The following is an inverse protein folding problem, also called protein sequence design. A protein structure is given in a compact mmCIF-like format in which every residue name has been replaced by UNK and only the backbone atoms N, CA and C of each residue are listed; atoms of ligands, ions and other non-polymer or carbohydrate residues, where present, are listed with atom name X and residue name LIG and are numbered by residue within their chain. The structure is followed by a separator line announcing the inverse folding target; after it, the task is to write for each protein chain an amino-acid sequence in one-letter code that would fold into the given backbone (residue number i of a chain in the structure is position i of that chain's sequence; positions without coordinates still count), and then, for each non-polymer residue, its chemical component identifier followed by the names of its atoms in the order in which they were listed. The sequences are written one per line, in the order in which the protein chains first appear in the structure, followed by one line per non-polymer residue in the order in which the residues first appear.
data_IF_683434497919
#
_entry.id   IF_683434497919
#
_cell.length_a   1.000
_cell.length_b   1.000
_cell.length_c   1.000
_cell.angle_alpha   90.00
_cell.angle_beta   90.00
_cell.angle_gamma   90.00
#
_symmetry.space_group_name_H-M   'P 1'
#
loop_
_entity.id
_entity.type
_entity.pdbx_description
1 polymer ?
#
# COMPACT_ATOMS: atom_id res chain seq x y z
N UNK A 1 5.57 33.93 -5.06
CA UNK A 1 5.83 32.98 -3.97
C UNK A 1 5.64 33.82 -2.83
N UNK A 2 4.10 33.26 -2.51
CA UNK A 2 3.33 32.77 -1.68
C UNK A 2 4.05 32.18 -0.26
N UNK A 3 4.55 32.85 0.82
CA UNK A 3 5.15 32.10 1.88
C UNK A 3 3.90 31.63 2.65
N UNK A 4 3.88 30.24 2.64
CA UNK A 4 3.39 29.51 3.24
C UNK A 4 2.13 30.13 4.80
N UNK A 5 1.30 29.61 5.52
CA UNK A 5 0.92 30.41 6.65
C UNK A 5 1.50 29.95 7.84
N UNK A 6 1.55 31.13 8.52
CA UNK A 6 2.38 30.87 10.01
C UNK A 6 2.20 29.40 10.75
N UNK A 7 3.07 28.72 10.94
CA UNK A 7 2.86 27.23 11.27
C UNK A 7 2.03 26.80 12.48
N UNK A 8 1.61 26.79 12.86
CA UNK A 8 0.23 26.50 13.77
C UNK A 8 1.14 25.08 14.36
N UNK A 9 1.51 25.24 15.75
CA UNK A 9 2.14 24.27 16.62
C UNK A 9 0.97 23.61 17.54
N UNK A 10 1.15 22.43 17.34
CA UNK A 10 -0.46 21.82 18.23
C UNK A 10 -0.04 22.41 19.70
N UNK A 11 -1.18 22.26 20.19
CA UNK A 11 -1.60 23.13 21.81
C UNK A 11 -1.06 21.84 22.05
N UNK A 12 -0.09 22.57 23.58
CA UNK A 12 1.22 22.25 24.30
C UNK A 12 2.26 21.97 24.22
N UNK A 13 2.76 22.50 22.91
CA UNK A 13 4.18 22.35 22.51
C UNK A 13 5.18 23.75 23.19
N UNK A 14 5.66 23.30 23.71
CA UNK A 14 6.64 24.14 24.10
C UNK A 14 8.15 24.53 23.81
N UNK A 15 8.58 25.34 23.40
CA UNK A 15 10.11 26.10 22.94
C UNK A 15 11.11 26.30 24.24
N UNK A 16 11.65 26.00 23.84
CA UNK A 16 12.91 26.53 24.67
C UNK A 16 14.47 26.82 24.23
N UNK A 17 15.01 27.97 24.91
CA UNK A 17 16.14 28.20 24.07
C UNK A 17 17.07 28.14 24.81
N UNK A 18 18.56 27.18 24.29
CA UNK A 18 19.54 27.31 25.20
C UNK A 18 21.19 27.89 24.43
N UNK A 19 22.20 27.89 24.61
CA UNK A 19 23.16 29.10 24.27
C UNK A 19 23.28 28.27 22.56
N UNK A 20 23.36 26.99 22.20
CA UNK A 20 23.44 26.41 20.54
C UNK A 20 22.53 25.97 19.89
N UNK A 21 20.66 26.11 20.27
CA UNK A 21 20.32 25.46 20.31
C UNK A 21 19.03 26.06 20.67
N UNK A 22 17.97 25.74 19.52
CA UNK A 22 16.45 26.04 20.19
C UNK A 22 15.99 24.37 20.05
N UNK A 23 15.23 23.97 21.28
CA UNK A 23 14.82 22.92 21.71
C UNK A 23 13.09 23.26 21.61
N UNK A 24 12.34 22.32 20.63
CA UNK A 24 10.78 22.85 20.31
C UNK A 24 10.68 20.96 20.59
N UNK A 25 9.78 21.17 21.85
CA UNK A 25 9.03 19.55 22.34
C UNK A 25 7.27 19.70 22.11
N UNK A 26 6.86 18.61 20.36
CA UNK A 26 5.67 18.72 20.38
C UNK A 26 4.94 17.38 21.05
N UNK A 27 4.36 17.71 21.90
CA UNK A 27 3.37 16.08 22.69
C UNK A 27 2.87 15.79 21.77
N UNK A 28 2.83 14.29 22.11
CA UNK A 28 2.09 13.56 21.07
C UNK A 28 0.40 13.43 21.59
N UNK A 29 0.06 13.67 20.29
CA UNK A 29 -1.43 14.04 20.52
C UNK A 29 -2.29 12.93 21.11
N UNK A 30 -2.83 13.99 22.03
CA UNK A 30 -3.94 13.21 22.57
C UNK A 30 -4.72 12.35 22.05
N UNK A 31 -5.19 11.17 22.08
CA UNK A 31 -6.06 9.96 20.89
C UNK A 31 -7.02 10.54 21.60
N UNK A 32 -7.58 11.92 21.10
CA UNK A 32 -9.17 12.53 20.98
C UNK A 32 -10.21 11.83 19.78
N UNK A 33 -11.10 11.10 20.47
CA UNK A 33 -11.75 9.65 20.33
C UNK A 33 -11.74 9.56 18.91
N UNK A 34 -10.47 8.32 18.89
CA UNK A 34 -10.11 7.32 17.38
C UNK A 34 -11.70 6.89 16.76
N UNK A 35 -11.61 7.58 16.19
CA UNK A 35 -13.19 6.85 14.82
C UNK A 35 -13.85 5.70 15.89
N UNK A 36 -14.78 5.69 16.47
CA UNK A 36 -15.31 5.29 17.05
C UNK A 36 -16.06 3.79 16.25
N UNK A 37 -15.62 3.78 15.25
CA UNK A 37 -16.17 2.41 13.80
C UNK A 37 -15.27 1.35 14.63
N UNK A 38 -16.17 0.22 14.79
CA UNK A 38 -15.54 -1.19 15.14
C UNK A 38 -15.00 -1.50 14.11
N UNK A 39 -13.50 -2.28 14.66
CA UNK A 39 -12.74 -2.84 13.74
C UNK A 39 -13.25 -4.19 13.17
N UNK A 40 -13.36 -4.06 11.98
CA UNK A 40 -13.78 -5.29 11.15
C UNK A 40 -12.68 -6.56 11.35
N UNK A 41 -13.28 -7.84 11.96
CA UNK A 41 -12.51 -9.07 11.76
C UNK A 41 -12.27 -9.28 10.29
N UNK A 42 -10.91 -9.62 10.31
CA UNK A 42 -10.69 -10.46 9.07
C UNK A 42 -11.55 -11.81 8.60
N UNK A 43 -12.51 -12.44 9.43
CA UNK A 43 -13.65 -13.50 9.13
C UNK A 43 -14.50 -12.76 8.35
N UNK A 44 -14.56 -11.18 8.43
CA UNK A 44 -16.09 -10.79 7.84
C UNK A 44 -15.30 -10.37 6.23
N UNK A 45 -14.16 -10.65 5.82
CA UNK A 45 -13.74 -10.54 4.82
C UNK A 45 -13.92 -11.79 3.76
N UNK A 46 -14.06 -11.77 2.15
CA UNK A 46 -14.49 -12.96 1.68
C UNK A 46 -13.36 -13.86 1.97
N UNK A 47 -13.40 -15.51 1.48
CA UNK A 47 -13.02 -16.41 1.73
C UNK A 47 -11.26 -16.05 1.01
N UNK A 48 -11.18 -15.96 -0.16
CA UNK A 48 -10.13 -15.66 -1.03
C UNK A 48 -9.20 -14.22 -0.06
N UNK A 49 -9.56 -13.68 0.02
CA UNK A 49 -9.29 -12.30 0.71
C UNK A 49 -8.75 -12.40 2.11
N UNK A 50 -9.04 -13.28 3.24
CA UNK A 50 -9.26 -13.58 4.12
C UNK A 50 -7.36 -14.38 4.23
N UNK A 51 -7.15 -14.82 3.32
CA UNK A 51 -5.63 -16.09 3.17
C UNK A 51 -4.74 -15.22 3.05
N UNK A 52 -4.88 -13.60 2.63
CA UNK A 52 -3.78 -12.06 2.78
C UNK A 52 -3.47 -11.88 4.23
N UNK A 53 -4.46 -12.11 5.29
CA UNK A 53 -3.97 -11.37 6.39
C UNK A 53 -3.72 -12.69 7.65
N UNK A 54 -3.40 -13.43 7.14
CA UNK A 54 -2.78 -14.63 7.75
C UNK A 54 -2.07 -14.12 9.01
N UNK A 55 -2.33 -14.11 10.52
CA UNK A 55 -2.02 -14.34 11.32
C UNK A 55 -2.05 -12.53 12.12
N UNK A 56 -3.73 -12.28 11.61
CA UNK A 56 -3.70 -11.06 11.64
C UNK A 56 -5.91 -11.24 12.02
N UNK A 57 -6.37 -11.06 13.45
CA UNK A 57 -7.41 -10.88 13.60
C UNK A 57 -8.49 -10.18 13.08
N UNK A 58 -7.64 -8.84 13.04
CA UNK A 58 -9.05 -7.77 12.69
C UNK A 58 -8.17 -6.61 11.93
N UNK A 59 -8.97 -5.56 11.27
CA UNK A 59 -8.17 -4.84 10.65
C UNK A 59 -7.75 -3.15 11.64
N UNK A 60 -6.98 -2.50 11.44
CA UNK A 60 -7.22 -1.37 12.12
C UNK A 60 -8.07 -0.27 11.95
N UNK A 61 -8.07 0.49 12.46
CA UNK A 61 -9.25 1.71 12.29
C UNK A 61 -8.86 2.29 10.93
N UNK A 62 -8.25 2.37 10.72
CA UNK A 62 -7.56 3.47 9.29
C UNK A 62 -8.66 1.82 8.23
N UNK A 63 -7.97 0.94 7.79
CA UNK A 63 -8.07 0.05 7.16
C UNK A 63 -9.11 -0.45 7.09
N UNK A 64 -10.11 -0.22 8.18
CA UNK A 64 -11.79 -0.83 8.89
C UNK A 64 -12.47 0.44 8.31
N UNK A 65 -12.24 1.63 8.06
CA UNK A 65 -12.72 2.49 7.59
C UNK A 65 -12.92 2.99 6.11
N UNK A 66 -11.93 2.27 5.99
CA UNK A 66 -11.57 2.59 3.90
C UNK A 66 -11.82 1.19 3.51
N UNK A 67 -12.13 0.64 4.63
CA UNK A 67 -12.11 -0.95 3.42
C UNK A 67 -13.39 -1.58 2.36
N UNK A 68 -14.67 -0.77 2.79
CA UNK A 68 -15.56 -0.57 1.77
C UNK A 68 -14.93 -0.31 0.15
N UNK A 69 -14.43 0.85 0.40
CA UNK A 69 -13.79 1.48 -0.66
C UNK A 69 -13.05 0.44 -1.67
N UNK A 70 -11.92 0.23 -1.02
CA UNK A 70 -10.54 -1.06 -1.08
C UNK A 70 -11.03 -1.81 -1.30
N UNK A 71 -11.76 -2.77 -0.93
CA UNK A 71 -11.96 -4.08 -1.51
C UNK A 71 -13.29 -3.97 -2.13
N UNK A 72 -14.48 -3.37 -2.23
CA UNK A 72 -15.66 -3.97 -2.98
C UNK A 72 -15.81 -2.63 -4.08
N UNK A 73 -15.11 -1.61 -4.25
CA UNK A 73 -15.66 -0.52 -5.18
C UNK A 73 -14.24 -0.57 -6.24
N UNK A 74 -15.03 -0.27 -7.81
CA UNK A 74 -13.32 0.10 -8.08
C UNK A 74 -12.86 1.56 -8.25
N UNK A 75 -13.42 2.29 -7.82
CA UNK A 75 -13.37 3.66 -7.33
C UNK A 75 -11.92 4.21 -7.19
N UNK A 76 -11.18 5.24 -7.63
CA UNK A 76 -9.73 5.78 -7.31
C UNK A 76 -9.98 5.96 -6.15
N UNK A 77 -9.18 6.33 -5.04
CA UNK A 77 -9.36 6.32 -4.15
C UNK A 77 -7.68 6.94 -3.66
N UNK A 78 -7.74 7.71 -2.34
CA UNK A 78 -6.92 8.80 -1.97
C UNK A 78 -6.71 8.85 -0.32
N UNK A 79 -5.53 8.20 0.20
CA UNK A 79 -5.68 7.93 1.78
C UNK A 79 -4.43 8.85 2.48
N UNK A 80 -4.66 9.60 2.92
CA UNK A 80 -3.84 10.15 3.85
C UNK A 80 -3.74 10.31 5.43
N UNK A 81 -3.00 9.35 5.24
CA UNK A 81 -2.71 8.78 6.81
C UNK A 81 -1.21 8.67 7.65
N UNK A 82 -0.66 8.90 8.85
CA UNK A 82 0.35 9.08 8.75
C UNK A 82 1.37 7.94 8.58
N UNK A 83 2.75 8.05 9.03
CA UNK A 83 3.54 7.03 8.93
C UNK A 83 3.06 6.04 10.29
N UNK A 84 3.19 4.61 10.10
CA UNK A 84 2.93 3.34 10.67
C UNK A 84 1.08 3.54 11.24
N UNK A 85 0.29 4.10 10.53
CA UNK A 85 -0.91 3.77 10.61
C UNK A 85 -1.72 2.61 9.25
N UNK A 86 -0.72 1.85 8.79
CA UNK A 86 -1.03 0.55 8.22
C UNK A 86 -1.20 0.57 6.86
N UNK A 87 -1.10 1.75 6.10
CA UNK A 87 -1.50 2.11 4.58
C UNK A 87 -1.08 0.83 3.91
N UNK A 88 0.03 -0.08 4.33
CA UNK A 88 0.24 -0.72 3.09
C UNK A 88 -0.86 -2.28 2.90
N UNK A 89 -1.33 -2.56 4.26
CA UNK A 89 -2.37 -3.21 3.99
C UNK A 89 -3.72 -2.42 3.24
N UNK A 90 -3.99 -1.11 3.13
CA UNK A 90 -5.01 -0.44 2.61
C UNK A 90 -4.60 -1.14 0.52
N UNK A 91 -3.46 -0.49 0.59
CA UNK A 91 -2.74 -1.23 -0.64
C UNK A 91 -3.36 -2.73 -0.93
N UNK A 92 -3.17 -3.67 -0.18
CA UNK A 92 -3.43 -5.09 -0.17
C UNK A 92 -5.00 -5.57 -0.27
N UNK A 93 -5.59 -4.82 0.45
CA UNK A 93 -7.18 -4.79 0.46
C UNK A 93 -7.19 -4.41 -1.30
N UNK A 94 -6.78 -3.49 -1.90
CA UNK A 94 -7.34 -2.86 -3.11
C UNK A 94 -6.45 -4.00 -4.65
N UNK A 95 -5.44 -4.44 -3.96
CA UNK A 95 -5.50 -5.41 -4.80
C UNK A 95 -6.01 -6.60 -4.48
N UNK A 96 -6.81 -6.40 -3.72
CA UNK A 96 -7.65 -8.21 -3.37
C UNK A 96 -8.70 -7.89 -4.11
N UNK A 97 -9.39 -6.64 -4.16
CA UNK A 97 -10.60 -6.32 -5.25
C UNK A 97 -10.49 -6.22 -6.22
N UNK A 98 -9.02 -6.56 -6.96
CA UNK A 98 -8.47 -7.13 -8.82
C UNK A 98 -8.65 -8.41 -8.36
N UNK A 99 -8.05 -8.80 -7.17
CA UNK A 99 -8.04 -10.51 -7.34
C UNK A 99 -9.54 -11.02 -7.13
N UNK A 100 -10.41 -10.43 -6.78
CA UNK A 100 -12.08 -10.59 -7.01
C UNK A 100 -12.39 -10.19 -8.04
N UNK A 101 -12.17 -9.31 -8.96
CA UNK A 101 -12.71 -9.45 -10.23
C UNK A 101 -12.23 -10.10 -11.53
N UNK A 102 -10.95 -10.84 -11.20
CA UNK A 102 -10.76 -12.18 -12.12
C UNK A 102 -11.02 -13.58 -11.56
N UNK A 103 -12.18 -13.20 -10.72
CA UNK A 103 -12.42 -14.58 -10.23
C UNK A 103 -13.66 -15.17 -10.75
N UNK A 104 -13.73 -16.57 -11.96
CA UNK A 104 -14.55 -16.92 -12.53
C UNK A 104 -14.81 -18.33 -11.95
N UNK A 105 -15.93 -18.39 -11.56
CA UNK A 105 -16.60 -19.89 -11.07
C UNK A 105 -15.32 -20.36 -10.08
N UNK A 106 -15.12 -19.64 -8.96
CA UNK A 106 -14.43 -19.64 -8.20
C UNK A 106 -12.65 -20.16 -8.35
N UNK A 107 -12.17 -20.05 -10.08
CA UNK A 107 -10.84 -20.06 -10.21
C UNK A 107 -10.20 -18.61 -10.54
N UNK A 108 -9.24 -18.79 -10.20
CA UNK A 108 -8.49 -17.47 -10.34
C UNK A 108 -7.73 -17.41 -11.69
N UNK A 109 -7.91 -16.46 -12.63
CA UNK A 109 -7.50 -16.12 -13.98
C UNK A 109 -6.61 -15.02 -14.00
N UNK A 110 -5.13 -16.16 -13.14
CA UNK A 110 -4.26 -14.92 -12.96
C UNK A 110 -3.71 -13.88 -14.08
N UNK A 111 -3.60 -15.22 -15.50
CA UNK A 111 -3.21 -14.48 -16.51
C UNK A 111 -4.04 -13.11 -16.81
N UNK A 112 -4.82 -12.66 -16.04
CA UNK A 112 -5.33 -11.62 -16.24
C UNK A 112 -5.22 -10.96 -15.42
N UNK A 113 -4.61 -10.93 -14.51
CA UNK A 113 -4.01 -9.98 -13.05
C UNK A 113 -3.25 -9.29 -13.17
N UNK A 114 -2.96 -7.77 -13.76
CA UNK A 114 -1.96 -6.98 -13.22
C UNK A 114 -1.98 -6.17 -12.36
N UNK A 115 -1.12 -5.95 -11.15
CA UNK A 115 -1.13 -4.88 -10.50
C UNK A 115 0.49 -4.26 -10.44
N UNK A 116 0.45 -2.84 -10.45
CA UNK A 116 1.87 -2.00 -10.37
C UNK A 116 1.36 -1.22 -8.71
N UNK A 117 2.21 -1.81 -7.94
CA UNK A 117 2.56 -1.04 -6.74
C UNK A 117 4.15 -0.30 -6.77
N UNK A 118 3.56 1.41 -7.10
CA UNK A 118 4.78 2.29 -6.95
C UNK A 118 5.29 2.49 -5.36
N UNK A 119 6.26 2.26 -4.99
CA UNK A 119 7.81 2.55 -3.73
C UNK A 119 8.17 3.92 -4.07
N UNK A 120 8.54 4.89 -3.47
CA UNK A 120 9.40 6.12 -3.95
C UNK A 120 10.74 6.30 -3.63
N UNK A 121 11.17 4.57 -3.35
CA UNK A 121 12.45 4.28 -2.52
C UNK A 121 12.76 2.64 -3.14
N UNK A 122 14.04 2.47 -3.19
CA UNK A 122 14.22 0.85 -3.51
C UNK A 122 14.20 0.09 -2.55
N UNK A 123 15.06 0.55 -1.54
CA UNK A 123 14.51 0.01 0.24
C UNK A 123 13.42 -0.91 0.67
N UNK A 124 12.50 0.19 0.07
CA UNK A 124 10.92 0.40 0.50
C UNK A 124 10.32 -0.78 -0.53
N UNK A 125 10.24 -0.76 -1.87
CA UNK A 125 9.96 -1.55 -2.94
C UNK A 125 10.30 -2.87 -2.46
N UNK A 126 11.56 -3.02 -1.94
CA UNK A 126 11.85 -4.39 -1.64
C UNK A 126 10.78 -4.94 -0.70
N UNK A 127 11.05 -4.04 0.51
CA UNK A 127 10.35 -4.44 2.22
C UNK A 127 8.83 -4.71 1.72
N UNK A 128 8.82 -3.78 0.90
CA UNK A 128 6.98 -4.39 0.38
C UNK A 128 6.89 -6.00 -1.10
N UNK A 129 7.47 -5.68 -1.76
CA UNK A 129 7.24 -7.13 -2.20
C UNK A 129 7.45 -8.36 -1.65
N UNK A 130 8.74 -8.47 -0.97
CA UNK A 130 8.40 -9.22 0.17
C UNK A 130 7.20 -9.36 0.96
N UNK A 131 7.04 -8.71 1.67
CA UNK A 131 5.24 -9.08 1.91
C UNK A 131 4.11 -8.83 1.37
N UNK A 132 4.41 -8.69 0.22
CA UNK A 132 2.72 -8.74 -0.74
C UNK A 132 3.50 -10.32 -1.16
N UNK A 133 5.08 -10.46 -1.10
CA UNK A 133 4.86 -12.36 -1.68
C UNK A 133 4.53 -13.30 -0.65
N UNK A 134 4.60 -12.53 0.33
CA UNK A 134 4.20 -13.73 1.74
C UNK A 134 2.67 -13.70 1.98
N UNK A 135 2.11 -12.56 1.75
CA UNK A 135 0.47 -12.32 1.68
C UNK A 135 -0.21 -12.43 0.80
N UNK A 136 0.66 -12.73 -0.58
CA UNK A 136 -0.28 -13.77 -1.46
C UNK A 136 0.14 -14.79 -2.28
N UNK A 137 1.16 -15.53 -1.61
CA UNK A 137 1.27 -16.79 -1.66
C UNK A 137 0.59 -17.87 -1.92
N UNK A 138 0.11 -17.58 -0.84
CA UNK A 138 -1.96 -19.09 -0.58
C UNK A 138 -2.77 -18.60 -1.62
N UNK A 139 -2.63 -17.44 -3.04
CA UNK A 139 -3.55 -17.40 -3.70
C UNK A 139 -2.37 -17.32 -4.96
N UNK A 140 -1.37 -18.45 -4.72
CA UNK A 140 -0.16 -18.64 -5.73
C UNK A 140 -0.04 -17.40 -6.86
N UNK A 141 -0.27 -16.46 -5.93
CA UNK A 141 -0.01 -15.18 -7.10
C UNK A 141 1.67 -14.66 -7.10
N UNK A 142 2.51 -14.73 -8.45
CA UNK A 142 3.96 -13.91 -8.43
C UNK A 142 4.01 -12.57 -8.15
N UNK A 143 4.74 -12.08 -6.89
CA UNK A 143 4.91 -10.45 -6.93
C UNK A 143 6.85 -10.34 -7.03
N UNK A 144 6.81 -9.61 -7.41
CA UNK A 144 8.43 -9.35 -8.73
C UNK A 144 8.07 -7.98 -8.05
N UNK A 145 9.74 -7.15 -7.01
CA UNK A 145 10.36 -6.34 -7.15
C UNK A 145 10.96 -5.97 -8.99
N UNK A 146 11.16 -5.02 -9.44
CA UNK A 146 11.70 -4.13 -10.30
C UNK A 146 12.06 -2.65 -10.18
N UNK A 147 13.28 -2.67 -9.62
CA UNK A 147 13.42 -0.86 -9.52
C UNK A 147 15.50 -1.18 -10.15
N UNK A 148 15.67 0.14 -10.12
CA UNK A 148 17.07 -0.06 -10.58
C UNK A 148 17.81 -0.35 -11.78
N UNK A 149 18.44 -1.58 -11.60
CA UNK A 149 19.28 -2.12 -12.15
C UNK A 149 18.72 -3.86 -12.85
N UNK A 150 17.79 -3.91 -11.75
CA UNK A 150 16.82 -5.25 -12.15
C UNK A 150 16.87 -4.98 -13.86
N UNK A 151 17.10 -6.16 -14.18
CA UNK A 151 16.13 -6.53 -15.55
C UNK A 151 15.46 -8.08 -15.68
N UNK A 152 14.79 -8.01 -15.98
CA UNK A 152 13.62 -8.86 -15.97
C UNK A 152 13.41 -9.40 -17.49
N UNK A 153 13.15 -10.72 -17.53
CA UNK A 153 12.90 -11.08 -18.79
C UNK A 153 11.98 -11.33 -19.27
N UNK A 154 11.16 -11.00 -20.20
CA UNK A 154 9.43 -10.83 -20.70
C UNK A 154 8.52 -11.54 -20.27
N UNK A 155 9.72 -13.00 -20.11
CA UNK A 155 8.58 -14.33 -19.77
C UNK A 155 8.41 -14.38 -17.92
N UNK A 156 9.69 -13.87 -17.49
CA UNK A 156 9.22 -13.71 -16.08
C UNK A 156 8.37 -12.27 -15.92
N UNK A 157 7.78 -11.15 -16.42
CA UNK A 157 7.46 -10.20 -16.39
C UNK A 157 5.87 -11.11 -16.71
N UNK A 158 5.55 -11.84 -17.90
CA UNK A 158 4.08 -12.67 -17.86
C UNK A 158 3.98 -13.43 -16.91
N UNK A 159 4.52 -14.09 -16.20
CA UNK A 159 4.57 -15.03 -15.19
C UNK A 159 3.84 -14.39 -13.69
N UNK A 160 4.34 -12.74 -13.41
CA UNK A 160 4.37 -11.99 -12.61
C UNK A 160 3.35 -11.21 -12.38
N UNK A 161 2.39 -10.97 -11.62
CA UNK A 161 0.40 -10.35 -11.11
C UNK A 161 1.03 -9.01 -10.56
N UNK A 162 2.05 -9.03 -9.68
CA UNK A 162 2.26 -7.89 -9.05
C UNK A 162 3.86 -7.20 -8.99
N UNK A 163 3.66 -6.57 -9.83
CA UNK A 163 5.05 -5.76 -10.15
C UNK A 163 5.24 -4.24 -8.65
N UNK A 164 6.38 -4.52 -8.02
CA UNK A 164 6.62 -3.56 -7.32
C UNK A 164 7.50 -2.86 -7.15
N UNK A 165 7.65 -1.56 -8.25
CA UNK A 165 8.54 -0.62 -8.48
C UNK A 165 8.81 0.53 -8.51
N UNK A 166 9.91 1.42 -8.84
CA UNK A 166 9.66 2.95 -8.26
C UNK A 166 9.43 3.51 -9.61
N UNK A 167 8.48 5.36 -9.63
CA UNK A 167 7.93 6.02 -10.25
C UNK A 167 9.33 6.41 -11.37
N UNK A 168 10.73 5.98 -11.24
CA UNK A 168 11.61 6.70 -12.19
C UNK A 168 11.77 5.32 -13.22
N UNK A 169 11.76 3.98 -12.38
CA UNK A 169 12.09 2.76 -13.11
C UNK A 169 10.43 2.56 -14.22
N UNK A 170 8.98 2.94 -13.57
CA UNK A 170 8.00 2.32 -14.23
C UNK A 170 8.25 3.95 -15.29
N UNK A 171 8.46 5.04 -15.38
CA UNK A 171 8.45 6.21 -16.22
C UNK A 171 9.51 5.14 -17.47
N UNK A 172 10.78 5.13 -17.31
CA UNK A 172 11.35 4.06 -18.19
C UNK A 172 10.63 3.16 -18.99
N UNK A 173 10.30 2.18 -18.26
CA UNK A 173 9.21 0.69 -19.09
C UNK A 173 8.35 1.04 -19.60
N UNK A 174 7.69 2.14 -19.23
CA UNK A 174 6.37 2.95 -20.15
C UNK A 174 6.44 3.79 -21.17
N UNK A 175 7.56 4.10 -21.24
CA UNK A 175 8.21 4.97 -22.28
C UNK A 175 8.61 3.54 -23.71
N UNK A 176 9.58 2.76 -23.17
CA UNK A 176 9.83 2.43 -24.06
C UNK A 176 9.32 0.99 -24.83
N UNK A 177 8.12 0.77 -24.48
CA UNK A 177 7.08 -0.15 -24.56
C UNK A 177 7.17 -1.45 -25.41
N UNK A 178 8.73 -1.58 -25.35
CA UNK A 178 9.09 -2.68 -25.81
C UNK A 178 9.32 -4.30 -25.16
N UNK A 179 8.70 -4.15 -23.53
CA UNK A 179 8.22 -5.07 -22.60
C UNK A 179 7.21 -5.51 -22.29
N UNK A 180 6.18 -5.45 -23.36
CA UNK A 180 5.20 -6.43 -23.29
C UNK A 180 4.14 -6.11 -21.73
N UNK A 181 4.40 -5.00 -21.50
CA UNK A 181 3.76 -4.78 -20.02
C UNK A 181 2.06 -4.02 -19.57
N UNK A 182 2.41 -3.08 -21.11
CA UNK A 182 1.24 -2.31 -21.48
C UNK A 182 0.98 -2.44 -22.78
N UNK A 183 0.45 -3.85 -23.16
CA UNK A 183 0.03 -4.06 -24.49
C UNK A 183 -1.46 -4.75 -24.05
#
# INVERSE_FOLDING_TARGET
ATAGPKTALPKGTTREKMATYEQVTVPASASEERHSGARVPISELPDFAQLAFKGTTQLNQLQSAVMNTALYSQENMLVCAPTGAGKTNVALLALLQQVGTCLEGGVLQREQLKVVYMAPMKALAQEIASKFSKALAPLALAVREYTGDMQLTKRELLKTQVLVTTPEKWDVVTRKGSDGLVQ
#
